data_IF_778656020886
#
_entry.id   IF_778656020886
#
_cell.length_a   1.000
_cell.length_b   1.000
_cell.length_c   1.000
_cell.angle_alpha   90.00
_cell.angle_beta   90.00
_cell.angle_gamma   90.00
#
_symmetry.space_group_name_H-M   'P 1'
#
loop_
_entity.id
_entity.type
_entity.pdbx_description
1 polymer ?
#
# COMPACT_ATOMS: atom_id res chain seq x y z
N UNK A 1 13.49 11.30 -16.19
CA UNK A 1 11.72 10.88 -15.27
C UNK A 1 11.29 10.20 -15.88
N UNK A 2 11.81 8.96 -14.86
CA UNK A 2 10.89 7.45 -15.24
C UNK A 2 10.22 7.28 -13.66
N UNK A 3 9.32 6.21 -14.39
CA UNK A 3 8.51 6.31 -13.08
C UNK A 3 7.96 4.70 -13.03
N UNK A 4 7.40 4.07 -11.61
CA UNK A 4 6.35 2.67 -12.78
C UNK A 4 5.59 2.98 -11.75
N UNK A 5 4.21 2.27 -12.10
CA UNK A 5 2.90 2.88 -12.09
C UNK A 5 2.15 1.39 -11.88
N UNK A 6 1.40 1.16 -10.80
CA UNK A 6 0.41 0.20 -10.68
C UNK A 6 -0.46 -0.04 -11.63
N UNK A 7 -0.21 0.29 -12.61
CA UNK A 7 -1.23 0.78 -14.08
C UNK A 7 -2.02 -0.41 -14.42
N UNK A 8 -3.23 -0.43 -14.68
CA UNK A 8 -3.61 -1.32 -15.32
C UNK A 8 -5.11 -1.15 -16.36
N UNK A 9 -5.47 -1.70 -17.18
CA UNK A 9 -6.89 -1.38 -17.77
C UNK A 9 -7.52 -2.44 -17.81
N UNK A 10 -8.98 -2.16 -17.50
CA UNK A 10 -9.38 -3.42 -17.70
C UNK A 10 -10.54 -2.55 -18.55
N UNK A 11 -11.27 -4.22 -19.19
CA UNK A 11 -11.79 -4.01 -20.31
C UNK A 11 -13.52 -4.36 -20.28
N UNK A 12 -14.59 -3.89 -20.46
CA UNK A 12 -15.80 -4.21 -19.83
C UNK A 12 -16.48 -3.73 -20.53
N UNK A 13 -18.30 -4.37 -20.83
CA UNK A 13 -19.17 -4.26 -21.86
C UNK A 13 -19.55 -2.27 -21.32
N UNK A 14 -20.59 -1.66 -21.72
CA UNK A 14 -20.96 -0.69 -21.16
C UNK A 14 -22.24 -0.73 -20.27
N UNK A 15 -22.75 -2.31 -20.05
CA UNK A 15 -23.61 -2.57 -18.77
C UNK A 15 -23.21 -3.12 -17.44
N UNK A 16 -21.90 -2.89 -18.04
CA UNK A 16 -20.64 -3.78 -16.28
C UNK A 16 -20.19 -2.65 -15.95
N UNK A 17 -19.90 -1.22 -17.00
CA UNK A 17 -18.91 -0.09 -16.41
C UNK A 17 -19.50 0.52 -14.79
N UNK A 18 -20.60 0.29 -14.20
CA UNK A 18 -20.84 0.83 -13.00
C UNK A 18 -20.26 -0.17 -12.28
N UNK A 19 -20.38 -1.26 -12.50
CA UNK A 19 -19.96 -2.53 -11.54
C UNK A 19 -18.53 -2.77 -11.50
N UNK A 20 -17.85 -2.33 -12.05
CA UNK A 20 -16.52 -2.47 -12.20
C UNK A 20 -15.69 -1.19 -11.47
N UNK A 21 -16.19 -0.38 -12.03
CA UNK A 21 -15.68 1.44 -11.45
C UNK A 21 -16.75 0.78 -9.96
N UNK A 22 -17.57 0.42 -9.14
CA UNK A 22 -17.96 0.10 -7.92
C UNK A 22 -16.63 -0.60 -7.51
N UNK A 23 -16.35 -1.54 -8.12
CA UNK A 23 -15.30 -2.70 -7.50
C UNK A 23 -13.67 -2.17 -7.58
N UNK A 24 -13.28 -1.35 -8.36
CA UNK A 24 -11.99 -0.77 -8.46
C UNK A 24 -12.04 0.71 -7.06
N UNK A 25 -12.82 1.29 -6.83
CA UNK A 25 -13.78 2.18 -5.88
C UNK A 25 -12.88 0.98 -4.74
N UNK A 26 -13.46 0.03 -4.43
CA UNK A 26 -13.86 -0.86 -3.14
C UNK A 26 -12.31 -1.36 -3.15
N UNK A 27 -11.50 -1.56 -3.70
CA UNK A 27 -10.11 -1.91 -4.39
C UNK A 27 -9.40 -1.07 -3.61
N UNK A 28 -9.35 0.17 -4.37
CA UNK A 28 -9.02 1.61 -3.95
C UNK A 28 -8.81 1.70 -2.34
N UNK A 29 -9.92 1.55 -1.53
CA UNK A 29 -9.87 2.09 -0.20
C UNK A 29 -9.89 1.16 0.53
N UNK A 30 -10.19 -0.40 0.18
CA UNK A 30 -9.23 -1.41 0.93
C UNK A 30 -7.64 -1.53 1.03
N UNK A 31 -6.86 -1.08 -0.34
CA UNK A 31 -5.36 -1.09 -0.23
C UNK A 31 -5.08 0.09 0.92
N UNK A 32 -5.79 1.46 0.45
CA UNK A 32 -5.23 2.41 1.29
C UNK A 32 -5.25 2.18 3.17
N UNK A 33 -6.45 1.61 3.14
CA UNK A 33 -6.81 0.78 4.75
C UNK A 33 -5.56 0.56 5.18
N UNK A 34 -4.92 -0.67 4.40
CA UNK A 34 -3.84 -1.48 4.41
C UNK A 34 -2.52 -0.68 4.53
N UNK A 35 -2.40 0.26 3.91
CA UNK A 35 -1.14 1.65 4.09
C UNK A 35 -1.76 2.00 5.52
N UNK A 36 -2.45 2.37 6.01
CA UNK A 36 -2.76 3.28 7.46
C UNK A 36 -3.63 4.68 6.70
N UNK A 37 -4.00 4.68 5.43
CA UNK A 37 -4.52 6.03 5.03
C UNK A 37 -6.19 5.57 5.47
N UNK A 38 -6.82 6.81 5.90
CA UNK A 38 -8.35 6.49 5.91
C UNK A 38 -8.72 8.15 5.69
N UNK A 39 -8.31 8.83 5.47
CA UNK A 39 -8.76 10.31 5.41
C UNK A 39 -8.45 10.45 3.75
N UNK A 40 -9.74 9.96 3.08
CA UNK A 40 -9.67 10.10 1.32
C UNK A 40 -10.96 11.36 1.06
N UNK A 41 -10.20 12.04 0.20
CA UNK A 41 -10.82 12.65 -0.90
C UNK A 41 -11.27 12.64 -1.78
N UNK A 42 -12.45 12.45 -1.97
CA UNK A 42 -12.54 12.15 -3.53
C UNK A 42 -13.25 13.07 -4.68
N UNK A 43 -12.61 12.97 -6.16
CA UNK A 43 -13.38 14.18 -7.03
C UNK A 43 -13.43 13.69 -8.09
N UNK A 44 -14.84 13.98 -8.94
CA UNK A 44 -14.66 13.76 -9.86
C UNK A 44 -14.60 14.84 -11.23
N UNK A 45 -13.12 14.55 -12.06
CA UNK A 45 -13.04 15.50 -12.98
C UNK A 45 -13.89 14.93 -14.07
N UNK A 46 -14.83 16.71 -14.80
CA UNK A 46 -15.54 16.34 -15.76
C UNK A 46 -15.06 16.29 -16.88
N UNK A 47 -15.60 17.00 -18.54
CA UNK A 47 -15.25 16.94 -19.78
C UNK A 47 -14.65 18.10 -19.54
N UNK A 48 -13.28 18.41 -20.51
CA UNK A 48 -12.81 19.39 -20.96
C UNK A 48 -13.22 20.30 -21.68
N UNK A 49 -12.74 21.38 -22.23
CA UNK A 49 -13.08 22.09 -23.35
C UNK A 49 -12.61 21.33 -24.69
N UNK A 50 -11.51 20.77 -25.02
CA UNK A 50 -11.05 20.38 -26.15
C UNK A 50 -10.99 18.90 -25.01
N UNK A 51 -11.63 18.00 -26.27
CA UNK A 51 -12.25 16.58 -26.25
C UNK A 51 -12.20 15.60 -27.54
N UNK A 52 -12.13 14.35 -27.42
CA UNK A 52 -12.64 13.08 -27.89
C UNK A 52 -13.79 12.38 -27.70
N UNK A 53 -14.45 11.96 -28.30
CA UNK A 53 -15.84 11.56 -28.41
C UNK A 53 -17.33 12.75 -28.50
N UNK A 54 -18.37 11.88 -28.66
CA UNK A 54 -19.67 12.25 -28.80
C UNK A 54 -20.00 12.60 -27.51
N UNK A 55 -21.07 14.22 -26.95
CA UNK A 55 -21.73 14.31 -26.02
C UNK A 55 -22.20 13.48 -25.26
N UNK A 56 -22.85 12.41 -25.85
CA UNK A 56 -23.53 11.03 -25.50
C UNK A 56 -23.07 10.18 -24.94
N UNK A 57 -21.35 9.64 -24.96
CA UNK A 57 -20.48 9.12 -24.49
C UNK A 57 -20.04 9.76 -22.90
N UNK A 58 -19.75 11.29 -22.99
CA UNK A 58 -19.56 11.52 -21.74
C UNK A 58 -20.46 12.18 -21.07
N UNK A 59 -21.67 12.30 -21.21
CA UNK A 59 -22.93 12.05 -20.69
C UNK A 59 -23.11 10.69 -19.73
N UNK A 60 -22.40 9.42 -20.51
CA UNK A 60 -22.80 8.10 -19.98
C UNK A 60 -22.22 7.84 -18.98
N UNK A 61 -20.62 8.45 -19.15
CA UNK A 61 -19.09 7.88 -18.67
C UNK A 61 -19.54 8.82 -16.97
N UNK A 62 -19.61 10.16 -16.99
CA UNK A 62 -20.13 11.28 -16.51
C UNK A 62 -20.62 10.19 -15.01
N UNK A 63 -21.74 10.16 -15.61
CA UNK A 63 -22.77 9.40 -14.56
C UNK A 63 -22.77 8.19 -14.19
N UNK A 64 -22.02 7.91 -14.90
CA UNK A 64 -21.49 6.14 -14.22
C UNK A 64 -20.28 6.20 -13.33
N UNK A 65 -20.03 7.27 -13.63
CA UNK A 65 -18.16 7.28 -12.33
C UNK A 65 -19.21 8.16 -11.19
N UNK A 66 -20.37 9.15 -11.32
CA UNK A 66 -21.40 9.92 -10.39
C UNK A 66 -21.94 8.95 -9.91
N UNK A 67 -22.37 7.53 -10.27
CA UNK A 67 -24.16 6.82 -10.01
C UNK A 67 -22.89 5.91 -9.24
N UNK A 68 -21.85 5.70 -9.20
CA UNK A 68 -21.08 4.64 -8.80
C UNK A 68 -20.50 4.68 -7.28
N UNK A 69 -20.15 6.29 -7.19
CA UNK A 69 -19.95 7.19 -6.07
C UNK A 69 -21.00 7.26 -4.55
N UNK A 70 -22.46 7.51 -6.10
CA UNK A 70 -23.93 8.06 -4.69
C UNK A 70 -24.04 6.41 -4.35
N UNK A 71 -24.01 5.37 -4.97
CA UNK A 71 -24.37 4.09 -4.34
C UNK A 71 -23.80 3.41 -3.81
N UNK A 72 -22.36 4.22 -3.42
CA UNK A 72 -21.84 3.87 -1.95
C UNK A 72 -21.47 4.45 -0.80
N UNK A 73 -22.63 6.04 -1.15
CA UNK A 73 -22.45 6.75 -0.21
C UNK A 73 -21.29 7.79 0.13
N UNK A 74 -20.03 8.15 -1.00
CA UNK A 74 -18.70 8.61 -1.08
C UNK A 74 -19.28 9.78 -1.31
N UNK A 75 -19.10 10.75 -0.31
CA UNK A 75 -18.74 12.17 -0.50
C UNK A 75 -17.86 12.56 -1.84
N UNK A 76 -17.99 13.41 -2.24
CA UNK A 76 -17.16 13.78 -3.32
C UNK A 76 -17.33 15.30 -4.17
N UNK A 77 -16.25 15.66 -5.01
CA UNK A 77 -16.04 17.59 -5.24
C UNK A 77 -16.26 17.30 -6.66
N UNK A 78 -17.02 17.61 -7.38
CA UNK A 78 -16.89 17.73 -8.93
C UNK A 78 -15.88 18.84 -9.37
N UNK A 79 -14.90 18.60 -10.08
CA UNK A 79 -14.39 19.41 -10.64
C UNK A 79 -14.41 19.73 -12.30
N UNK A 80 -15.21 20.65 -12.89
CA UNK A 80 -15.37 20.98 -14.27
C UNK A 80 -14.09 21.42 -14.68
N UNK A 81 -14.16 20.39 -16.25
CA UNK A 81 -12.76 20.86 -17.03
C UNK A 81 -12.01 19.97 -16.62
N UNK A 82 -11.41 19.51 -15.43
CA UNK A 82 -10.31 18.47 -15.40
C UNK A 82 -10.42 17.14 -15.65
N UNK A 83 -11.11 16.38 -16.62
CA UNK A 83 -11.30 15.49 -17.28
C UNK A 83 -9.92 15.28 -18.26
N UNK A 84 -9.52 14.22 -18.20
CA UNK A 84 -8.28 14.41 -19.45
C UNK A 84 -9.62 14.09 -21.01
N UNK A 85 -8.77 14.84 -21.74
CA UNK A 85 -9.53 14.87 -23.58
C UNK A 85 -9.90 13.22 -23.82
N UNK A 86 -9.67 12.29 -23.13
CA UNK A 86 -10.48 10.99 -23.52
C UNK A 86 -11.30 10.58 -22.79
N UNK A 87 -11.64 11.22 -21.36
CA UNK A 87 -12.57 10.69 -21.02
C UNK A 87 -12.46 11.25 -19.87
N UNK A 88 -13.96 10.83 -18.26
CA UNK A 88 -13.84 12.01 -16.67
C UNK A 88 -12.70 10.84 -16.14
N UNK A 89 -12.79 11.03 -15.15
CA UNK A 89 -12.36 10.66 -13.89
C UNK A 89 -12.70 10.61 -12.20
N UNK A 90 -12.13 9.50 -12.12
CA UNK A 90 -12.25 9.79 -10.51
C UNK A 90 -10.78 10.05 -9.30
N UNK A 91 -10.62 10.78 -9.05
CA UNK A 91 -9.58 11.11 -8.14
C UNK A 91 -9.65 11.02 -6.83
N UNK A 92 -8.72 10.05 -6.31
CA UNK A 92 -8.18 9.84 -4.92
C UNK A 92 -7.26 10.39 -4.10
N UNK A 93 -7.19 11.55 -3.49
CA UNK A 93 -6.51 12.43 -2.59
C UNK A 93 -6.17 11.77 -1.22
N UNK A 94 -5.35 11.61 -1.35
CA UNK A 94 -4.97 10.86 0.34
C UNK A 94 -4.13 12.00 1.20
N UNK A 95 -4.42 12.31 2.61
CA UNK A 95 -3.75 13.10 3.52
C UNK A 95 -2.85 12.33 4.35
N UNK A 96 -1.68 13.15 4.30
CA UNK A 96 -0.65 12.16 5.19
C UNK A 96 -0.89 13.15 6.17
N UNK A 97 0.03 12.81 7.75
CA UNK A 97 0.21 12.87 9.02
C UNK A 97 0.48 13.93 9.32
N UNK A 98 1.27 14.79 8.34
CA UNK A 98 1.11 16.32 8.73
C UNK A 98 0.30 17.72 7.45
N UNK A 99 -0.88 16.45 6.91
CA UNK A 99 -1.93 17.44 6.19
C UNK A 99 -2.03 17.96 4.97
N UNK A 100 -0.97 17.44 4.09
CA UNK A 100 -0.73 17.76 2.87
C UNK A 100 -1.62 16.53 2.04
N UNK A 101 -2.01 16.87 0.88
CA UNK A 101 -2.78 16.11 -0.17
C UNK A 101 -1.66 16.04 -0.98
N UNK A 102 -2.47 14.31 -1.40
CA UNK A 102 -1.26 14.03 -2.42
C UNK A 102 -2.59 13.24 -3.01
N UNK A 103 -2.81 13.23 -4.63
CA UNK A 103 -3.34 12.92 -5.62
C UNK A 103 -2.97 11.56 -6.03
N UNK A 104 -3.49 10.46 -5.62
CA UNK A 104 -2.77 8.94 -6.16
C UNK A 104 -3.21 8.37 -7.10
N UNK A 105 -4.75 8.05 -6.49
CA UNK A 105 -5.43 7.21 -6.90
C UNK A 105 -5.97 7.57 -8.14
N UNK A 106 -6.35 6.91 -9.25
CA UNK A 106 -6.95 7.46 -10.39
C UNK A 106 -8.46 6.25 -11.08
N UNK A 107 -9.24 6.50 -11.50
CA UNK A 107 -10.25 5.36 -12.04
C UNK A 107 -10.77 6.40 -13.03
N UNK A 108 -10.32 5.78 -14.02
CA UNK A 108 -10.57 6.92 -16.03
C UNK A 108 -11.31 6.12 -16.70
N UNK A 109 -12.65 6.50 -17.30
CA UNK A 109 -13.30 5.67 -18.10
C UNK A 109 -12.96 6.31 -19.02
N UNK A 110 -12.31 5.18 -20.49
CA UNK A 110 -12.10 5.86 -22.08
C UNK A 110 -13.03 4.79 -23.44
N UNK A 111 -13.57 5.71 -23.82
CA UNK A 111 -14.54 5.21 -24.98
C UNK A 111 -13.87 5.14 -26.30
N UNK A 112 -13.30 6.19 -26.34
CA UNK A 112 -12.03 6.45 -27.94
C UNK A 112 -11.14 5.62 -27.83
N UNK A 113 -9.99 5.11 -26.75
CA UNK A 113 -8.99 4.65 -27.34
C UNK A 113 -9.11 2.98 -27.85
N UNK A 114 -10.62 2.37 -27.20
CA UNK A 114 -10.45 0.98 -27.78
C UNK A 114 -10.54 0.98 -29.25
N UNK A 115 -11.85 2.06 -29.50
CA UNK A 115 -12.28 2.32 -31.21
C UNK A 115 -11.61 1.98 -32.40
N UNK A 116 -10.65 3.11 -31.51
CA UNK A 116 -9.35 3.53 -32.22
C UNK A 116 -8.08 2.43 -32.33
N UNK A 117 -8.11 1.48 -31.57
CA UNK A 117 -6.95 0.47 -31.76
C UNK A 117 -7.92 -0.72 -32.33
N UNK A 118 -9.00 -0.61 -32.81
CA UNK A 118 -9.78 -2.29 -33.21
C UNK A 118 -10.34 -2.92 -32.20
N UNK A 119 -10.01 -2.16 -30.78
CA UNK A 119 -10.39 -3.54 -29.81
C UNK A 119 -11.95 -4.10 -30.15
N UNK A 120 -12.61 -5.53 -29.96
CA UNK A 120 -13.50 -5.76 -30.04
C UNK A 120 -13.92 -7.18 -29.33
N UNK A 121 -15.48 -6.84 -29.23
CA UNK A 121 -15.82 -7.99 -28.10
C UNK A 121 -17.20 -8.62 -29.02
N UNK A 122 -17.76 -9.81 -29.45
CA UNK A 122 -18.46 -10.50 -29.76
C UNK A 122 -19.80 -9.95 -28.76
N UNK A 123 -21.23 -9.58 -28.91
CA UNK A 123 -21.87 -9.85 -28.14
C UNK A 123 -23.00 -10.73 -27.90
N UNK A 124 -23.71 -10.48 -26.93
CA UNK A 124 -24.92 -11.65 -26.83
C UNK A 124 -25.56 -11.90 -28.93
N UNK A 125 -26.11 -10.88 -29.12
CA UNK A 125 -26.85 -10.90 -30.47
C UNK A 125 -25.90 -11.06 -31.99
N UNK A 126 -24.85 -11.59 -31.18
CA UNK A 126 -23.40 -11.86 -32.68
C UNK A 126 -22.67 -10.60 -33.06
N UNK A 127 -23.41 -9.16 -32.92
CA UNK A 127 -22.98 -8.04 -32.96
C UNK A 127 -21.87 -7.64 -32.63
N UNK A 128 -20.63 -7.54 -33.31
CA UNK A 128 -19.31 -7.05 -33.14
C UNK A 128 -19.28 -5.63 -32.05
N UNK A 129 -19.05 -5.36 -30.78
CA UNK A 129 -19.22 -4.39 -29.95
C UNK A 129 -17.74 -4.09 -30.01
N UNK A 130 -17.32 -2.28 -29.50
CA UNK A 130 -16.50 -2.20 -29.08
C UNK A 130 -16.43 -1.71 -27.53
N UNK A 131 -15.52 -2.44 -26.53
CA UNK A 131 -15.51 -2.56 -25.24
C UNK A 131 -15.14 -1.11 -24.38
N UNK A 132 -15.70 -0.66 -23.57
CA UNK A 132 -15.13 0.36 -22.86
C UNK A 132 -13.84 -0.14 -22.00
N UNK A 133 -12.67 1.06 -22.32
CA UNK A 133 -11.73 0.74 -21.05
C UNK A 133 -11.73 1.57 -20.52
N UNK A 134 -11.62 0.77 -19.00
CA UNK A 134 -10.91 1.67 -17.95
C UNK A 134 -9.84 1.62 -17.38
N UNK A 135 -8.99 2.82 -17.57
CA UNK A 135 -7.59 2.97 -17.24
C UNK A 135 -7.46 2.86 -15.44
N UNK A 136 -6.95 2.21 -14.77
CA UNK A 136 -6.57 2.63 -12.89
C UNK A 136 -5.31 2.43 -12.37
N UNK A 137 -4.70 3.47 -11.51
CA UNK A 137 -3.43 3.67 -10.86
C UNK A 137 -3.93 3.56 -9.31
N UNK A 138 -3.72 2.60 -8.33
CA UNK A 138 -4.38 2.81 -7.14
C UNK A 138 -3.09 3.32 -6.03
N UNK A 139 -2.26 3.33 -6.06
CA UNK A 139 -1.19 3.79 -5.91
C UNK A 139 -0.48 5.01 -6.58
N UNK A 140 -0.56 5.15 -7.73
CA UNK A 140 -0.55 6.07 -8.59
C UNK A 140 1.48 4.98 -8.80
N UNK A 141 2.33 6.18 -9.36
CA UNK A 141 3.96 6.10 -9.36
C UNK A 141 4.12 5.47 -7.66
N UNK A 142 4.88 4.74 -7.97
CA UNK A 142 5.35 3.52 -6.99
C UNK A 142 6.73 4.57 -6.26
N UNK A 143 7.68 5.20 -6.86
CA UNK A 143 7.90 5.97 -6.46
C UNK A 143 7.62 7.04 -5.67
N UNK A 144 6.80 8.06 -6.03
CA UNK A 144 6.17 9.04 -5.38
C UNK A 144 5.77 8.40 -4.27
N UNK A 145 4.35 7.19 -4.32
CA UNK A 145 3.97 6.22 -3.18
C UNK A 145 5.21 6.08 -1.99
N UNK A 146 6.19 5.58 -2.29
CA UNK A 146 7.10 5.25 -1.28
C UNK A 146 7.45 6.58 -0.31
N UNK A 147 8.00 7.68 -1.52
CA UNK A 147 8.18 8.86 -0.92
C UNK A 147 7.21 9.39 0.20
N UNK A 148 5.28 9.33 -0.08
CA UNK A 148 4.94 9.54 0.57
C UNK A 148 4.31 8.38 1.55
N UNK A 149 4.75 7.81 1.65
CA UNK A 149 4.35 6.60 3.39
C UNK A 149 6.10 6.82 3.74
N UNK A 150 7.26 7.41 3.28
CA UNK A 150 8.13 7.06 4.39
C UNK A 150 7.94 8.73 5.29
N UNK A 151 7.79 9.51 4.41
CA UNK A 151 7.23 10.79 5.07
C UNK A 151 6.38 11.14 6.36
N UNK A 152 4.90 10.39 5.92
CA UNK A 152 3.98 9.92 6.54
C UNK A 152 4.29 9.23 7.58
N UNK A 153 4.90 8.04 8.03
CA UNK A 153 5.77 7.82 8.86
C UNK A 153 6.89 7.82 9.20
N UNK A 154 6.96 9.01 9.10
CA UNK A 154 8.79 9.40 9.69
C UNK A 154 10.11 8.36 9.29
N UNK A 155 10.06 7.38 8.51
CA UNK A 155 10.35 6.59 8.14
C UNK A 155 10.10 5.02 9.41
N UNK A 156 9.02 5.23 10.26
CA UNK A 156 8.69 4.00 10.86
C UNK A 156 7.89 3.25 10.36
N UNK A 157 8.33 2.59 8.78
CA UNK A 157 7.55 1.70 8.78
C UNK A 157 6.81 0.24 9.03
N UNK A 158 6.08 -0.01 8.56
CA UNK A 158 4.92 -0.97 8.84
C UNK A 158 5.66 -2.14 9.15
N UNK A 159 5.67 -3.23 9.92
CA UNK A 159 6.43 -4.65 9.93
C UNK A 159 6.14 -4.83 8.67
N UNK A 160 5.40 -5.29 8.02
CA UNK A 160 5.41 -6.28 6.86
C UNK A 160 6.21 -5.27 5.39
N UNK A 161 6.05 -4.00 5.59
CA UNK A 161 7.11 -3.02 4.86
C UNK A 161 8.61 -2.77 5.02
N UNK A 162 8.97 -2.33 6.71
CA UNK A 162 10.36 -2.32 7.33
C UNK A 162 11.58 -3.05 6.14
N UNK A 163 12.65 -2.49 5.75
CA UNK A 163 13.29 -3.02 5.14
C UNK A 163 14.59 -4.09 6.23
N UNK A 164 14.15 -4.06 7.00
CA UNK A 164 14.90 -5.26 8.39
C UNK A 164 13.17 -4.89 9.51
N UNK A 165 13.23 -6.42 9.75
CA UNK A 165 11.81 -6.27 10.28
C UNK A 165 12.24 -7.09 11.60
N UNK A 166 13.43 -7.47 12.17
CA UNK A 166 14.05 -7.56 13.17
C UNK A 166 15.16 -7.39 13.43
N UNK A 167 15.99 -6.93 14.44
CA UNK A 167 17.44 -7.39 14.63
C UNK A 167 17.64 -7.95 16.02
N UNK A 168 18.84 -9.14 15.98
CA UNK A 168 19.31 -9.70 17.11
C UNK A 168 20.14 -9.11 17.46
N UNK A 169 20.19 -9.00 19.01
CA UNK A 169 21.34 -8.14 19.87
C UNK A 169 22.49 -9.11 20.87
N UNK A 170 23.06 -9.39 20.69
CA UNK A 170 23.93 -10.18 22.08
C UNK A 170 24.59 -9.51 22.74
N UNK A 171 24.63 -9.99 24.25
CA UNK A 171 24.79 -8.91 25.08
C UNK A 171 26.58 -9.31 25.04
N UNK A 172 27.31 -10.56 24.92
CA UNK A 172 28.44 -10.91 24.86
C UNK A 172 29.00 -11.50 23.80
N UNK A 173 29.70 -11.57 23.50
CA UNK A 173 30.34 -13.42 22.58
C UNK A 173 29.73 -14.31 23.16
N UNK A 174 29.59 -14.94 23.92
CA UNK A 174 28.75 -15.96 24.51
C UNK A 174 27.63 -16.34 23.60
N UNK A 175 27.11 -15.82 22.99
CA UNK A 175 25.53 -15.63 22.93
C UNK A 175 25.48 -15.13 21.50
N UNK A 176 26.58 -15.56 20.79
CA UNK A 176 26.92 -14.95 19.13
C UNK A 176 26.13 -16.38 18.23
N UNK A 177 26.67 -18.10 18.47
CA UNK A 177 26.45 -18.87 17.97
C UNK A 177 24.65 -18.81 18.07
N UNK A 178 24.05 -18.81 18.68
CA UNK A 178 22.73 -18.80 19.93
C UNK A 178 22.11 -17.71 18.75
N UNK A 179 22.47 -16.61 18.34
CA UNK A 179 22.24 -15.40 17.71
C UNK A 179 22.17 -15.72 16.53
N UNK A 180 23.25 -16.53 15.64
CA UNK A 180 23.01 -16.77 14.63
C UNK A 180 22.19 -18.07 14.07
N UNK A 181 22.13 -19.01 14.80
CA UNK A 181 21.18 -20.18 14.85
C UNK A 181 19.68 -19.25 14.83
N UNK A 182 19.40 -18.55 15.52
CA UNK A 182 17.87 -17.58 15.82
C UNK A 182 17.68 -16.95 14.27
N UNK A 183 18.60 -15.80 14.14
CA UNK A 183 18.64 -15.33 12.82
C UNK A 183 18.39 -16.31 11.57
N UNK A 184 18.91 -17.77 11.31
CA UNK A 184 18.39 -18.03 10.12
C UNK A 184 17.31 -19.20 10.39
N UNK A 185 16.90 -19.15 11.45
CA UNK A 185 15.58 -19.81 11.77
C UNK A 185 14.37 -18.85 11.33
N UNK A 186 14.68 -17.31 11.95
CA UNK A 186 13.99 -16.23 11.55
C UNK A 186 13.49 -15.99 9.62
N UNK A 187 15.01 -16.24 9.41
CA UNK A 187 15.15 -15.92 7.54
C UNK A 187 14.41 -17.27 7.07
N UNK A 188 14.05 -18.56 7.66
CA UNK A 188 13.62 -19.35 7.00
C UNK A 188 12.22 -19.38 7.47
N UNK A 189 11.66 -18.59 8.22
CA UNK A 189 10.36 -18.14 8.00
C UNK A 189 9.97 -17.03 7.47
N UNK A 190 10.67 -16.37 6.30
CA UNK A 190 10.34 -15.55 5.80
C UNK A 190 10.73 -14.20 6.45
N UNK A 191 11.05 -14.14 7.22
CA UNK A 191 11.75 -12.56 8.08
C UNK A 191 12.75 -12.25 7.63
N UNK A 192 12.71 -10.77 7.36
CA UNK A 192 14.08 -10.09 6.76
C UNK A 192 15.01 -9.05 8.54
N UNK A 193 15.63 -10.96 8.63
CA UNK A 193 16.35 -10.31 10.27
C UNK A 193 17.96 -9.96 10.18
N UNK A 194 18.44 -8.44 10.98
CA UNK A 194 20.00 -8.80 10.86
C UNK A 194 20.20 -9.02 12.28
N UNK A 195 22.00 -9.35 12.51
CA UNK A 195 22.21 -9.87 14.01
C UNK A 195 23.44 -8.65 13.85
N UNK A 196 23.47 -8.42 15.27
CA UNK A 196 24.61 -7.28 15.45
C UNK A 196 25.58 -7.76 16.81
N UNK A 197 26.59 -8.58 15.92
CA UNK A 197 27.41 -9.18 16.73
C UNK A 197 28.84 -8.56 17.41
N UNK A 198 28.84 -7.16 16.99
CA UNK A 198 29.68 -6.53 17.22
C UNK A 198 30.55 -6.84 19.24
N UNK A 199 31.43 -6.13 19.13
CA UNK A 199 31.97 -6.07 20.65
C UNK A 199 31.71 -4.55 20.64
N UNK A 200 30.73 -4.39 21.39
CA UNK A 200 29.72 -3.38 21.87
C UNK A 200 29.13 -3.20 22.72
N UNK A 201 28.69 -2.15 23.78
CA UNK A 201 27.70 -2.41 24.68
C UNK A 201 26.21 -2.39 24.43
N UNK A 202 25.14 -3.20 24.94
CA UNK A 202 24.31 -3.35 24.35
C UNK A 202 23.06 -2.20 24.01
N UNK A 203 23.65 -1.30 25.12
CA UNK A 203 22.89 0.30 25.12
C UNK A 203 22.97 0.73 23.67
N UNK A 204 24.51 1.04 23.15
CA UNK A 204 24.80 1.41 22.20
C UNK A 204 24.19 0.77 20.96
N UNK A 205 24.29 -0.81 21.06
CA UNK A 205 23.36 -1.40 19.88
C UNK A 205 22.38 -0.98 19.36
N UNK A 206 21.24 -0.97 20.82
CA UNK A 206 19.99 -0.53 20.78
C UNK A 206 19.74 0.75 20.42
N UNK A 207 20.57 1.81 20.72
CA UNK A 207 20.41 3.38 20.54
C UNK A 207 20.84 3.22 18.81
N UNK A 208 21.72 2.32 18.21
CA UNK A 208 21.52 2.12 16.67
C UNK A 208 20.43 1.94 16.11
N UNK A 209 20.36 0.26 16.82
CA UNK A 209 18.96 0.24 15.88
C UNK A 209 17.41 0.55 15.89
N UNK A 210 17.26 1.51 17.03
CA UNK A 210 16.65 2.27 17.30
C UNK A 210 16.63 3.05 16.37
N UNK A 211 17.52 4.29 15.65
CA UNK A 211 17.91 5.18 15.09
C UNK A 211 17.47 4.49 13.57
N UNK A 212 17.49 3.71 13.67
CA UNK A 212 17.36 3.01 12.49
C UNK A 212 16.05 2.41 12.23
N UNK A 213 15.21 2.92 12.87
CA UNK A 213 13.40 2.63 12.99
C UNK A 213 12.83 1.07 12.58
N UNK A 214 14.17 0.14 13.54
CA UNK A 214 14.01 -1.64 12.96
C UNK A 214 12.56 -1.72 14.13
N UNK A 215 11.61 -2.41 13.67
CA UNK A 215 10.77 -2.42 14.58
C UNK A 215 10.91 -3.25 15.69
N UNK A 216 11.74 -4.03 15.79
CA UNK A 216 11.70 -5.29 16.93
C UNK A 216 13.19 -5.61 17.02
N UNK A 217 13.43 -4.88 18.47
CA UNK A 217 14.95 -5.24 18.58
C UNK A 217 14.65 -7.02 19.70
N UNK A 218 15.80 -7.86 19.55
CA UNK A 218 15.84 -9.12 19.69
C UNK A 218 16.88 -9.28 20.79
N UNK A 219 16.83 -9.24 22.02
CA UNK A 219 18.18 -9.08 22.70
C UNK A 219 18.01 -10.44 23.41
N UNK A 220 19.33 -11.20 23.46
CA UNK A 220 19.96 -12.30 24.13
C UNK A 220 21.04 -12.40 25.03
N UNK A 221 20.95 -12.46 26.54
CA UNK A 221 21.98 -12.85 27.37
C UNK A 221 21.58 -14.21 27.57
N UNK A 222 22.54 -14.50 28.47
CA UNK A 222 23.17 -15.55 29.47
C UNK A 222 21.74 -16.52 29.53
N UNK A 223 20.73 -15.42 30.31
CA UNK A 223 19.62 -16.60 30.57
C UNK A 223 18.56 -16.75 29.40
N UNK A 224 18.55 -15.78 28.12
CA UNK A 224 18.07 -16.13 27.26
C UNK A 224 18.31 -17.22 26.50
N UNK A 225 19.95 -17.17 26.34
CA UNK A 225 20.39 -18.54 25.96
C UNK A 225 19.98 -19.88 26.20
N UNK A 226 19.88 -19.84 27.45
CA UNK A 226 19.77 -21.02 28.87
C UNK A 226 18.48 -21.63 28.32
N UNK A 227 17.41 -20.70 27.94
CA UNK A 227 15.90 -20.92 28.33
C UNK A 227 15.50 -21.28 26.82
N UNK A 228 16.51 -20.51 25.82
CA UNK A 228 15.85 -21.08 24.36
C UNK A 228 14.77 -19.49 23.89
N UNK A 229 15.36 -18.82 24.48
CA UNK A 229 13.86 -17.58 24.18
C UNK A 229 14.50 -16.17 24.07
N UNK A 230 14.29 -15.21 23.60
CA UNK A 230 14.56 -13.89 23.39
C UNK A 230 14.11 -13.00 23.90
N UNK A 231 14.62 -11.49 24.75
CA UNK A 231 13.82 -10.64 24.93
C UNK A 231 13.85 -9.40 24.34
N UNK A 232 11.95 -9.52 23.80
CA UNK A 232 11.47 -8.39 22.88
C UNK A 232 11.11 -7.35 23.07
N UNK A 233 11.90 -6.01 22.48
CA UNK A 233 11.43 -4.59 22.38
C UNK A 233 11.18 -4.06 21.04
N UNK A 234 10.03 -3.15 21.14
CA UNK A 234 9.36 -2.41 20.51
C UNK A 234 10.88 -1.14 19.68
N UNK A 235 10.92 -0.61 18.43
CA UNK A 235 11.22 0.50 18.94
C UNK A 235 11.03 1.77 19.53
N UNK A 236 9.84 1.53 19.57
CA UNK A 236 9.17 2.95 20.61
C UNK A 236 9.59 2.86 22.45
N UNK A 237 10.65 1.47 22.69
CA UNK A 237 11.18 1.16 23.76
C UNK A 237 10.35 0.12 24.81
N UNK A 238 8.97 0.06 24.28
CA UNK A 238 8.46 -0.69 24.85
C UNK A 238 9.03 -2.14 24.95
N UNK A 239 9.26 -2.86 26.52
CA UNK A 239 9.71 -4.00 26.80
C UNK A 239 8.24 -5.23 26.61
N UNK A 240 8.04 -6.03 25.67
CA UNK A 240 7.31 -7.25 25.75
C UNK A 240 7.69 -8.48 26.52
N UNK A 241 8.60 -8.40 27.04
CA UNK A 241 9.20 -9.59 27.83
C UNK A 241 9.91 -10.45 27.47
N UNK A 242 9.62 -11.92 27.52
CA UNK A 242 10.81 -12.65 26.87
C UNK A 242 9.87 -13.97 25.88
N UNK A 243 10.04 -14.05 24.68
CA UNK A 243 9.59 -14.58 23.98
C UNK A 243 9.84 -16.08 23.63
N UNK A 244 9.46 -17.25 23.43
CA UNK A 244 10.30 -18.91 23.52
C UNK A 244 10.79 -18.65 21.44
N UNK A 245 12.18 -18.59 20.94
CA UNK A 245 12.30 -18.79 19.68
C UNK A 245 11.47 -19.31 19.06
N UNK A 246 10.87 -20.82 18.99
CA UNK A 246 10.25 -21.65 18.57
C UNK A 246 8.60 -20.44 18.23
N UNK A 247 8.50 -20.05 19.14
CA UNK A 247 7.21 -19.02 18.98
C UNK A 247 7.19 -17.56 17.99
N UNK A 248 8.13 -16.95 17.90
CA UNK A 248 8.71 -15.58 18.38
C UNK A 248 7.72 -15.32 16.26
N UNK A 249 8.06 -16.03 15.68
CA UNK A 249 7.47 -15.76 14.44
C UNK A 249 6.22 -15.63 13.99
N UNK A 250 5.23 -15.85 15.05
CA UNK A 250 3.77 -15.82 15.04
C UNK A 250 3.53 -14.90 15.99
N UNK A 251 4.32 -14.46 16.78
CA UNK A 251 4.00 -14.05 17.99
C UNK A 251 4.02 -12.35 17.27
N UNK A 252 5.48 -12.19 16.40
CA UNK A 252 5.64 -11.13 15.94
C UNK A 252 4.51 -10.87 14.87
N UNK A 253 3.96 -11.72 14.11
CA UNK A 253 2.74 -11.38 12.80
C UNK A 253 1.58 -11.04 14.20
N UNK A 254 1.29 -11.63 15.25
CA UNK A 254 0.00 -11.42 15.87
C UNK A 254 0.16 -9.90 16.45
N UNK A 255 1.41 -9.43 16.48
CA UNK A 255 1.56 -7.96 17.12
C UNK A 255 1.49 -7.14 16.03
N UNK A 256 1.76 -7.30 14.87
CA UNK A 256 1.46 -6.48 13.88
C UNK A 256 0.03 -6.46 13.23
N UNK A 257 -1.12 -7.01 13.61
CA UNK A 257 -2.88 -7.21 13.06
C UNK A 257 -3.25 -6.28 14.48
N UNK A 258 -2.50 -5.90 15.44
CA UNK A 258 -2.88 -4.55 16.26
C UNK A 258 -2.48 -2.99 16.07
N UNK A 259 -1.35 -3.55 15.68
CA UNK A 259 -0.53 -1.77 15.41
C UNK A 259 -0.70 -1.23 14.47
N UNK A 260 -1.32 -0.37 14.43
CA UNK A 260 -1.48 1.22 13.70
C UNK A 260 -1.05 2.11 14.48
N UNK A 261 0.58 2.27 14.23
CA UNK A 261 1.33 3.03 14.67
C UNK A 261 2.07 2.30 15.57
#
# INVERSE_FOLDING_TARGET
RRFTQDDAHVFCTEDQLQSEVSTLIELTYRMYKDFGFSDIEVALSTRPQERVGEDALWDRAEKALADALEEKNIPYTVQPGEGAFYGPKHEFVLRDSIGRRWQCGTIQVDFSMPGRLGASYVAEDGSKRVPVMIHRAILGSLERFIGILIEDTEGKMPFWLAPVQTILLNITDKQADFVRETENLLKKQGLRVESDLRNEKIGYKIRQSTLRRIPYLLVVGDREKAEGTVAVRTRDGQDLGTIPVTELHQRLLGLEAGARH
#
